data_IF_390268619604
#
_entry.id   IF_390268619604
#
_cell.length_a   1.000
_cell.length_b   1.000
_cell.length_c   1.000
_cell.angle_alpha   90.00
_cell.angle_beta   90.00
_cell.angle_gamma   90.00
#
_symmetry.space_group_name_H-M   'P 1'
#
loop_
_entity.id
_entity.type
_entity.pdbx_description
1 polymer ?
#
# COMPACT_ATOMS: atom_id res chain seq x y z
N UNK A 1 -35.76 40.21 -28.68
CA UNK A 1 -35.87 39.63 -26.98
C UNK A 1 -36.00 38.43 -27.24
N UNK A 2 -34.75 38.11 -26.51
CA UNK A 2 -34.15 36.72 -26.41
C UNK A 2 -35.23 35.33 -25.87
N UNK A 3 -34.37 34.17 -26.05
CA UNK A 3 -35.16 33.03 -25.25
C UNK A 3 -33.88 32.89 -24.27
N UNK A 4 -34.53 32.44 -22.92
CA UNK A 4 -33.99 32.16 -21.63
C UNK A 4 -33.34 31.02 -21.52
N UNK A 5 -32.12 31.63 -20.43
CA UNK A 5 -31.01 30.11 -19.95
C UNK A 5 -31.83 28.98 -19.32
N UNK A 6 -31.51 28.16 -19.05
CA UNK A 6 -30.86 27.11 -18.15
C UNK A 6 -32.23 26.15 -17.49
N UNK A 7 -31.79 24.74 -17.32
CA UNK A 7 -31.66 24.13 -16.17
C UNK A 7 -30.99 22.66 -17.03
N UNK A 8 -29.84 22.52 -16.74
CA UNK A 8 -29.40 20.99 -17.06
C UNK A 8 -28.43 20.58 -15.72
N UNK A 9 -28.41 19.26 -14.61
CA UNK A 9 -28.25 19.29 -13.88
C UNK A 9 -26.53 18.83 -14.67
N UNK A 10 -25.50 19.46 -14.35
CA UNK A 10 -24.28 18.53 -13.98
C UNK A 10 -23.63 17.37 -13.72
N UNK A 11 -23.70 16.30 -14.71
CA UNK A 11 -23.00 14.99 -14.37
C UNK A 11 -21.47 15.39 -13.90
N UNK A 12 -21.23 14.50 -12.99
CA UNK A 12 -20.29 14.56 -12.23
C UNK A 12 -19.36 13.44 -13.01
N UNK A 13 -17.99 13.42 -13.66
CA UNK A 13 -17.77 12.62 -14.15
C UNK A 13 -16.49 11.75 -12.90
N UNK A 14 -16.99 10.76 -12.22
CA UNK A 14 -16.63 9.86 -11.59
C UNK A 14 -16.08 8.51 -13.12
N UNK A 15 -14.97 8.44 -13.12
CA UNK A 15 -14.09 7.88 -14.21
C UNK A 15 -14.05 6.41 -13.31
N UNK A 16 -14.67 5.78 -13.89
CA UNK A 16 -14.81 3.95 -13.57
C UNK A 16 -14.16 3.75 -14.81
N UNK A 17 -12.91 2.49 -14.78
CA UNK A 17 -12.10 1.80 -15.29
C UNK A 17 -12.24 0.48 -15.30
N UNK A 18 -12.68 -0.22 -16.40
CA UNK A 18 -12.69 -1.52 -16.26
C UNK A 18 -11.77 -3.08 -16.81
N UNK A 19 -11.50 -4.09 -16.11
CA UNK A 19 -10.77 -4.61 -16.39
C UNK A 19 -11.04 -6.35 -16.58
N UNK A 20 -10.81 -7.03 -18.06
CA UNK A 20 -11.43 -7.89 -18.71
C UNK A 20 -10.72 -9.10 -18.20
N UNK A 21 -11.58 -10.61 -17.42
CA UNK A 21 -11.52 -11.62 -17.20
C UNK A 21 -10.17 -12.15 -18.52
N UNK A 22 -9.52 -13.56 -18.44
CA UNK A 22 -8.86 -14.51 -18.72
C UNK A 22 -8.25 -15.32 -17.91
N UNK A 23 -8.93 -16.35 -17.50
CA UNK A 23 -8.12 -17.73 -16.97
C UNK A 23 -7.21 -18.29 -16.15
N UNK A 24 -7.95 -19.03 -15.30
CA UNK A 24 -6.59 -19.43 -14.22
C UNK A 24 -6.17 -20.55 -14.37
N UNK A 25 -4.77 -20.90 -13.84
CA UNK A 25 -4.65 -22.51 -13.23
C UNK A 25 -3.32 -21.71 -12.36
N UNK A 26 -4.06 -22.80 -10.98
CA UNK A 26 -2.96 -22.76 -9.99
C UNK A 26 -1.61 -22.57 -9.32
N UNK A 27 -1.00 -21.64 -8.46
CA UNK A 27 0.23 -21.91 -8.02
C UNK A 27 0.30 -21.80 -6.32
N UNK A 28 0.40 -22.90 -5.91
CA UNK A 28 0.59 -22.90 -4.47
C UNK A 28 2.53 -22.78 -4.30
N UNK A 29 2.49 -21.89 -3.05
CA UNK A 29 3.93 -21.59 -2.20
C UNK A 29 4.50 -20.53 -2.62
N UNK A 30 5.26 -20.00 -1.59
CA UNK A 30 5.42 -19.93 -0.47
C UNK A 30 5.80 -19.08 0.35
N UNK A 31 5.48 -18.72 1.99
CA UNK A 31 6.05 -17.96 3.06
C UNK A 31 7.25 -18.00 3.67
N UNK A 32 8.06 -17.85 4.28
CA UNK A 32 8.83 -17.60 5.67
C UNK A 32 10.46 -17.59 4.93
N UNK A 33 10.98 -16.85 5.47
CA UNK A 33 12.18 -17.03 6.78
C UNK A 33 12.66 -16.25 6.98
N UNK A 34 13.16 -16.05 8.45
CA UNK A 34 13.51 -14.67 9.48
C UNK A 34 15.01 -14.70 9.44
N UNK A 35 16.05 -13.69 9.12
CA UNK A 35 16.93 -13.29 9.89
C UNK A 35 17.22 -12.30 10.62
N UNK A 36 17.79 -12.45 11.84
CA UNK A 36 18.37 -11.34 12.67
C UNK A 36 19.67 -10.73 12.55
N UNK A 37 19.45 -9.88 12.17
CA UNK A 37 21.28 -8.21 12.56
C UNK A 37 20.51 -7.41 13.57
N UNK A 38 21.13 -6.78 14.56
CA UNK A 38 20.87 -5.96 15.02
C UNK A 38 21.06 -4.61 14.71
N UNK A 39 20.17 -3.50 15.17
CA UNK A 39 19.90 -2.25 15.17
C UNK A 39 20.85 -1.60 16.23
N UNK A 40 21.62 -0.29 15.69
CA UNK A 40 22.32 0.73 16.99
C UNK A 40 21.28 2.01 17.43
N UNK A 41 21.01 2.29 18.77
CA UNK A 41 20.89 2.88 19.27
C UNK A 41 20.59 4.81 19.33
N UNK A 42 20.11 5.03 18.16
CA UNK A 42 19.72 6.53 18.56
C UNK A 42 18.70 6.84 17.67
N UNK A 43 17.89 6.94 18.34
CA UNK A 43 16.43 7.67 18.05
C UNK A 43 15.84 8.45 19.26
N UNK A 44 15.69 9.92 19.07
CA UNK A 44 15.06 10.54 20.28
C UNK A 44 13.13 10.53 19.96
N UNK A 45 12.58 10.12 20.87
CA UNK A 45 11.07 10.00 20.81
C UNK A 45 10.65 11.68 21.27
N UNK A 46 9.67 11.79 19.80
CA UNK A 46 9.27 13.30 19.50
C UNK A 46 8.43 13.78 20.58
N UNK A 47 7.77 12.73 21.58
CA UNK A 47 7.06 12.87 22.33
C UNK A 47 5.10 12.69 22.05
N UNK A 48 4.31 12.64 23.15
CA UNK A 48 2.81 11.47 23.09
C UNK A 48 2.30 12.66 22.19
N UNK A 49 2.34 13.93 21.54
CA UNK A 49 1.14 15.05 20.72
C UNK A 49 2.22 15.09 19.51
N UNK A 50 3.11 14.54 19.64
CA UNK A 50 3.70 14.41 17.76
C UNK A 50 2.88 13.50 16.79
N UNK A 51 2.40 14.64 15.66
CA UNK A 51 1.84 13.98 14.42
C UNK A 51 2.55 12.53 14.12
N UNK A 52 1.74 11.39 13.84
CA UNK A 52 1.93 10.32 12.79
C UNK A 52 2.37 10.50 11.81
N UNK A 53 3.30 10.05 11.71
CA UNK A 53 4.25 10.75 10.04
C UNK A 53 4.08 9.15 9.23
N UNK A 54 3.46 9.70 7.94
CA UNK A 54 3.69 8.60 6.76
C UNK A 54 4.29 9.20 5.36
N UNK A 55 5.67 8.96 5.52
CA UNK A 55 7.11 9.19 4.50
C UNK A 55 7.19 8.65 3.16
N UNK A 56 6.70 9.25 2.07
CA UNK A 56 6.56 8.68 0.90
C UNK A 56 8.30 9.07 0.12
N UNK A 57 8.67 7.97 0.03
CA UNK A 57 9.91 7.95 -1.21
C UNK A 57 9.70 7.17 -2.21
N UNK A 58 9.81 8.52 -3.28
CA UNK A 58 10.36 7.77 -4.93
C UNK A 58 10.95 7.33 -5.30
N UNK A 59 11.54 6.00 -5.71
CA UNK A 59 12.47 4.98 -6.49
C UNK A 59 12.77 6.30 -7.38
N UNK A 60 14.02 5.52 -8.42
CA UNK A 60 14.50 5.93 -9.43
C UNK A 60 13.42 5.50 -10.50
N UNK A 61 12.58 6.88 -11.94
CA UNK A 61 11.74 6.00 -12.87
C UNK A 61 12.53 6.00 -14.16
N UNK A 62 13.12 5.16 -14.69
CA UNK A 62 14.08 5.59 -16.21
C UNK A 62 13.07 6.48 -16.71
N UNK A 63 14.35 7.28 -17.86
CA UNK A 63 13.82 8.19 -18.81
C UNK A 63 12.71 7.78 -19.77
N UNK A 64 12.75 6.67 -20.18
CA UNK A 64 11.98 6.21 -21.36
C UNK A 64 10.44 5.78 -20.74
N UNK A 65 10.23 5.24 -19.45
CA UNK A 65 9.43 5.23 -18.49
C UNK A 65 8.26 6.94 -18.39
N UNK A 66 9.12 7.51 -17.92
CA UNK A 66 8.50 9.31 -18.03
C UNK A 66 8.08 10.00 -18.98
N UNK A 67 8.84 9.31 -20.23
CA UNK A 67 8.60 9.88 -21.61
C UNK A 67 6.52 9.37 -21.87
N UNK A 68 6.69 8.51 -21.59
CA UNK A 68 5.21 7.83 -21.75
C UNK A 68 4.65 8.39 -20.68
N UNK A 69 4.78 9.16 -19.95
CA UNK A 69 3.31 10.34 -19.27
C UNK A 69 3.60 11.94 -19.59
N UNK A 70 4.13 11.84 -21.01
CA UNK A 70 4.54 12.76 -21.17
C UNK A 70 5.68 13.57 -21.14
N UNK A 71 6.16 14.99 -22.10
CA UNK A 71 7.28 15.57 -21.78
C UNK A 71 7.24 17.04 -20.64
N UNK A 72 6.22 16.77 -20.22
CA UNK A 72 6.08 17.64 -18.98
C UNK A 72 6.69 16.41 -17.65
N UNK A 73 6.38 15.42 -17.61
CA UNK A 73 7.00 14.41 -16.84
C UNK A 73 7.91 14.35 -16.65
N UNK A 74 9.00 15.04 -17.96
CA UNK A 74 10.29 14.37 -17.35
C UNK A 74 11.13 15.41 -16.69
N UNK A 75 10.41 16.76 -16.78
CA UNK A 75 10.57 18.16 -16.09
C UNK A 75 10.04 18.08 -14.47
N UNK A 76 8.84 17.51 -14.31
CA UNK A 76 8.38 17.81 -12.75
C UNK A 76 9.24 16.59 -12.16
N UNK A 77 9.38 16.49 -11.05
CA UNK A 77 9.97 16.04 -9.77
C UNK A 77 9.67 14.98 -9.64
N UNK A 78 8.53 14.59 -9.67
CA UNK A 78 7.86 13.12 -9.81
C UNK A 78 6.59 12.60 -10.70
N UNK A 79 6.96 11.93 -11.40
CA UNK A 79 5.61 11.17 -12.48
C UNK A 79 4.70 11.14 -12.04
N UNK A 80 3.03 11.05 -12.42
CA UNK A 80 1.65 10.66 -12.60
C UNK A 80 1.87 9.69 -11.79
N UNK A 81 2.24 8.10 -12.40
CA UNK A 81 2.18 7.56 -11.17
C UNK A 81 2.16 7.61 -9.47
N UNK A 82 3.64 8.21 -9.15
CA UNK A 82 4.06 8.24 -8.08
C UNK A 82 3.00 9.63 -7.16
N UNK A 83 2.89 10.74 -7.86
CA UNK A 83 1.70 11.54 -7.53
C UNK A 83 0.50 11.15 -7.15
N UNK A 84 0.15 10.48 -7.72
CA UNK A 84 -1.49 9.72 -7.66
C UNK A 84 -1.19 8.62 -6.60
N UNK A 85 -0.11 7.94 -6.50
CA UNK A 85 -0.09 7.19 -5.25
C UNK A 85 0.18 7.90 -3.98
N UNK A 86 0.76 8.79 -3.80
CA UNK A 86 0.94 9.71 -2.76
C UNK A 86 -0.32 10.46 -2.44
N UNK A 87 -1.34 10.67 -3.38
CA UNK A 87 -2.20 11.73 -3.06
C UNK A 87 -3.82 10.13 -2.53
N UNK A 88 -3.27 9.42 -3.09
CA UNK A 88 -4.46 7.97 -3.01
C UNK A 88 -4.04 7.24 -1.78
N UNK A 89 -2.71 7.47 -0.96
CA UNK A 89 -2.63 7.02 0.37
C UNK A 89 -2.82 7.95 1.14
N UNK A 90 -2.55 9.49 1.60
CA UNK A 90 -3.03 10.83 1.50
C UNK A 90 -4.57 10.64 2.05
N UNK A 91 -5.48 10.57 1.50
CA UNK A 91 -6.53 10.63 1.34
C UNK A 91 -6.96 9.13 1.64
N UNK A 92 -6.57 8.19 1.73
CA UNK A 92 -6.56 6.90 2.57
C UNK A 92 -6.62 7.10 4.20
N UNK A 93 -5.71 7.96 4.54
CA UNK A 93 -5.64 8.32 6.11
C UNK A 93 -6.34 9.63 6.39
N UNK A 94 -6.98 10.28 5.33
CA UNK A 94 -8.30 11.29 6.26
C UNK A 94 -9.30 10.51 6.21
N UNK A 95 -9.41 9.10 4.99
CA UNK A 95 -10.98 8.79 5.38
C UNK A 95 -10.81 7.80 7.20
N UNK A 96 -9.96 7.06 7.09
CA UNK A 96 -9.51 6.48 8.52
C UNK A 96 -9.42 7.74 10.22
N UNK A 97 -9.12 8.81 10.02
CA UNK A 97 -9.38 10.49 10.47
C UNK A 97 -10.63 10.96 10.42
N UNK A 98 -11.35 10.45 9.73
CA UNK A 98 -13.19 10.84 9.29
C UNK A 98 -13.86 9.64 9.96
N UNK A 99 -13.21 8.35 9.43
CA UNK A 99 -14.19 7.14 10.45
C UNK A 99 -14.24 7.69 12.31
N UNK A 100 -13.04 7.86 12.66
CA UNK A 100 -12.68 8.12 13.82
C UNK A 100 -13.21 9.17 14.52
N UNK A 101 -13.39 10.22 14.15
CA UNK A 101 -13.88 11.26 14.71
C UNK A 101 -15.58 10.86 14.18
N UNK A 102 -15.52 10.57 13.78
CA UNK A 102 -17.63 10.21 13.72
C UNK A 102 -17.60 9.60 14.78
N UNK A 103 -17.25 8.52 15.09
CA UNK A 103 -17.10 8.09 16.80
C UNK A 103 -16.38 8.39 17.73
N UNK A 104 -15.97 9.98 17.67
CA UNK A 104 -15.44 10.65 18.90
C UNK A 104 -14.12 10.01 19.57
N UNK A 105 -13.42 9.30 18.42
CA UNK A 105 -11.78 8.32 18.63
C UNK A 105 -11.13 9.48 18.13
N UNK A 106 -9.91 8.85 18.84
CA UNK A 106 -8.67 10.02 18.55
C UNK A 106 -8.48 11.51 17.70
N UNK A 107 -9.47 11.92 18.49
CA UNK A 107 -10.00 13.32 18.23
C UNK A 107 -8.76 14.50 18.18
N UNK A 108 -8.10 14.32 18.81
CA UNK A 108 -6.73 14.99 18.60
C UNK A 108 -5.31 14.60 17.87
N UNK A 109 -5.42 13.40 17.42
CA UNK A 109 -4.58 12.62 16.56
C UNK A 109 -4.30 13.32 15.39
N UNK A 110 -3.06 13.52 14.67
CA UNK A 110 -2.25 13.81 13.37
C UNK A 110 -2.03 13.14 12.62
N UNK A 111 -2.61 13.02 11.30
CA UNK A 111 -1.73 11.86 10.68
C UNK A 111 -1.10 12.94 9.45
N UNK A 112 0.02 12.98 9.19
CA UNK A 112 1.07 13.53 7.95
C UNK A 112 1.22 12.49 6.94
N UNK A 113 0.82 12.77 5.81
CA UNK A 113 1.70 12.18 4.61
C UNK A 113 2.66 13.17 3.66
N UNK A 114 3.57 12.77 4.12
CA UNK A 114 4.72 13.99 4.17
C UNK A 114 5.52 13.40 2.47
N UNK A 115 6.15 14.06 1.96
CA UNK A 115 6.95 13.87 0.86
C UNK A 115 8.05 13.50 1.14
N UNK A 116 8.77 12.45 0.64
CA UNK A 116 10.61 11.90 1.03
C UNK A 116 10.90 12.42 -0.18
N UNK A 117 12.13 12.63 0.65
CA UNK A 117 13.10 12.65 -0.84
C UNK A 117 14.16 11.02 -1.31
N UNK A 118 13.95 11.56 -2.18
CA UNK A 118 14.35 10.15 -3.68
C UNK A 118 15.40 9.42 -3.10
N UNK A 119 14.88 8.14 -2.90
CA UNK A 119 15.91 7.10 -2.74
C UNK A 119 16.55 6.30 -3.75
N UNK A 120 17.92 6.27 -3.71
CA UNK A 120 18.93 5.21 -4.39
C UNK A 120 19.49 4.41 -3.56
N UNK A 121 19.47 3.00 -4.81
CA UNK A 121 20.73 2.21 -4.76
C UNK A 121 21.84 2.30 -5.20
N UNK A 122 23.00 2.57 -4.84
CA UNK A 122 23.81 2.67 -6.02
C UNK A 122 24.16 0.86 -6.21
N UNK A 123 24.81 0.63 -7.65
CA UNK A 123 25.06 -0.38 -7.71
C UNK A 123 25.88 -0.89 -6.84
N UNK A 124 26.11 -2.70 -6.20
CA UNK A 124 26.98 -2.64 -5.41
C UNK A 124 28.08 -2.71 -6.24
N UNK A 125 29.12 -2.68 -4.99
CA UNK A 125 30.42 -2.48 -5.01
C UNK A 125 31.00 -4.40 -5.16
N UNK A 126 30.33 -5.51 -4.69
CA UNK A 126 30.52 -7.02 -4.48
C UNK A 126 29.72 -7.36 -6.04
N UNK A 127 30.45 -8.60 -6.33
CA UNK A 127 29.64 -9.34 -7.94
C UNK A 127 28.87 -9.41 -7.63
N UNK A 128 28.53 -9.13 -9.36
CA UNK A 128 27.25 -9.31 -9.81
C UNK A 128 26.43 -10.87 -9.43
N UNK A 129 25.51 -10.55 -7.97
CA UNK A 129 24.94 -11.54 -7.74
C UNK A 129 23.08 -11.23 -8.58
N UNK A 130 22.28 -12.19 -8.48
CA UNK A 130 21.03 -12.50 -8.86
C UNK A 130 20.17 -11.05 -8.27
N UNK A 131 20.94 -11.09 -6.99
CA UNK A 131 20.00 -10.31 -5.71
C UNK A 131 20.43 -8.31 -6.27
N UNK A 132 21.87 -8.75 -6.81
CA UNK A 132 22.01 -7.51 -7.01
C UNK A 132 21.59 -6.53 -8.45
N UNK A 133 20.77 -7.52 -9.28
CA UNK A 133 20.11 -7.00 -10.73
C UNK A 133 18.58 -7.11 -9.91
N UNK A 134 18.09 -8.03 -9.89
CA UNK A 134 16.81 -8.31 -9.16
C UNK A 134 16.46 -8.66 -7.99
N UNK A 135 16.63 -7.70 -6.87
CA UNK A 135 16.74 -8.10 -5.34
C UNK A 135 15.48 -8.41 -5.40
N UNK A 136 15.45 -9.41 -4.23
CA UNK A 136 13.79 -10.18 -3.37
C UNK A 136 13.56 -8.83 -2.69
N UNK A 137 11.64 -8.90 -2.16
CA UNK A 137 11.15 -7.78 -1.42
C UNK A 137 11.87 -7.45 -0.43
N UNK A 138 12.44 -8.80 0.70
CA UNK A 138 13.64 -8.71 1.85
C UNK A 138 14.28 -7.73 1.81
N UNK A 139 15.06 -8.45 0.69
CA UNK A 139 16.57 -7.43 0.41
C UNK A 139 16.31 -5.87 -0.27
N UNK A 140 14.72 -5.65 -0.41
CA UNK A 140 14.89 -4.20 -1.01
C UNK A 140 14.29 -3.49 -0.03
N UNK A 141 13.65 -4.25 0.80
CA UNK A 141 13.13 -3.50 2.67
C UNK A 141 14.27 -3.36 3.66
N UNK A 142 15.29 -4.30 3.72
CA UNK A 142 16.40 -4.06 4.70
C UNK A 142 17.69 -3.07 3.74
N UNK A 143 17.72 -2.83 2.57
CA UNK A 143 18.64 -1.64 1.63
C UNK A 143 17.46 -0.17 2.04
N UNK A 144 16.21 -0.31 2.10
CA UNK A 144 15.46 0.11 2.21
C UNK A 144 15.63 1.23 3.75
N UNK A 145 15.67 0.20 4.40
CA UNK A 145 15.62 0.48 5.97
C UNK A 145 17.41 1.08 6.42
N UNK A 146 18.52 0.67 5.47
CA UNK A 146 19.61 0.76 5.56
C UNK A 146 19.76 2.37 5.28
N UNK A 147 19.20 2.82 4.21
CA UNK A 147 18.83 3.94 3.62
C UNK A 147 18.37 4.91 4.26
N UNK A 148 16.99 4.74 5.42
CA UNK A 148 16.77 5.78 6.34
C UNK A 148 17.58 5.72 6.93
N UNK A 149 17.88 5.25 7.90
CA UNK A 149 18.83 4.69 9.22
C UNK A 149 20.33 5.62 8.74
N UNK A 150 20.42 6.03 7.47
CA UNK A 150 22.38 6.66 7.07
C UNK A 150 21.47 8.24 6.95
N UNK A 151 20.17 8.24 7.00
CA UNK A 151 19.54 9.81 6.83
C UNK A 151 19.07 10.07 8.25
N UNK A 152 19.05 9.86 9.44
CA UNK A 152 18.65 9.91 10.53
C UNK A 152 17.04 10.50 10.55
N UNK A 153 16.59 9.34 9.76
CA UNK A 153 14.93 9.32 9.35
C UNK A 153 14.12 8.72 10.05
N UNK A 154 14.95 7.25 10.88
CA UNK A 154 13.90 6.98 11.78
C UNK A 154 13.82 7.45 13.08
N UNK A 155 12.32 7.48 13.40
CA UNK A 155 11.50 7.73 14.87
C UNK A 155 11.10 7.67 15.63
N UNK A 156 10.85 5.79 14.83
CA UNK A 156 9.53 4.96 15.98
C UNK A 156 8.35 5.77 15.83
N UNK A 157 7.84 6.84 15.29
CA UNK A 157 6.75 7.28 14.93
C UNK A 157 6.19 7.31 13.64
N UNK A 158 6.86 6.72 12.50
CA UNK A 158 6.72 7.01 10.96
C UNK A 158 6.37 5.42 10.49
N UNK A 159 5.79 5.99 9.63
CA UNK A 159 5.67 4.67 8.25
C UNK A 159 6.28 4.98 7.37
N UNK A 160 7.59 4.31 6.68
CA UNK A 160 7.98 4.58 5.71
C UNK A 160 7.54 4.19 4.35
N UNK A 161 6.96 4.67 3.40
CA UNK A 161 6.45 4.07 1.77
C UNK A 161 7.24 4.45 1.02
N UNK A 162 7.98 3.05 0.26
CA UNK A 162 8.99 3.36 -0.87
C UNK A 162 8.00 3.19 -2.17
N UNK A 163 7.79 3.88 -3.07
CA UNK A 163 7.60 3.85 -4.15
C UNK A 163 8.72 3.19 -5.39
N UNK A 164 8.37 1.63 -5.74
CA UNK A 164 9.45 1.38 -6.85
C UNK A 164 8.89 1.20 -7.94
N UNK A 165 9.49 1.68 -9.21
CA UNK A 165 9.65 1.57 -9.85
C UNK A 165 10.45 -0.01 -10.90
N UNK A 166 9.89 -0.62 -10.91
CA UNK A 166 10.77 -2.16 -11.27
C UNK A 166 9.34 -3.13 -11.75
N UNK A 167 8.47 -3.06 -13.28
CA UNK A 167 7.92 -3.66 -13.87
C UNK A 167 8.26 -4.80 -14.12
N UNK A 168 10.02 -5.01 -14.01
CA UNK A 168 10.30 -6.92 -14.48
C UNK A 168 10.71 -7.63 -13.37
N UNK A 169 10.33 -6.79 -11.94
CA UNK A 169 11.25 -7.46 -11.05
C UNK A 169 9.73 -8.49 -10.46
N UNK A 170 9.52 -9.54 -10.83
CA UNK A 170 8.81 -10.62 -9.98
C UNK A 170 8.76 -10.92 -9.04
N UNK A 171 10.28 -10.64 -8.39
CA UNK A 171 10.69 -11.22 -6.62
C UNK A 171 10.14 -10.14 -5.59
N UNK A 172 9.70 -8.98 -6.22
CA UNK A 172 9.07 -7.98 -5.46
C UNK A 172 7.44 -7.85 -5.62
N UNK A 173 6.72 -8.56 -6.78
CA UNK A 173 5.75 -8.39 -7.31
C UNK A 173 5.15 -6.85 -7.18
N UNK A 174 3.57 -6.42 -6.80
CA UNK A 174 3.54 -5.24 -6.39
C UNK A 174 3.89 -4.49 -5.30
N UNK A 175 4.45 -5.46 -4.11
CA UNK A 175 4.99 -4.74 -3.19
C UNK A 175 4.73 -5.57 -2.10
N UNK A 176 5.37 -5.13 -1.04
CA UNK A 176 5.12 -6.17 0.33
C UNK A 176 5.10 -5.26 1.46
N UNK A 177 4.74 -5.57 2.70
CA UNK A 177 5.49 -5.41 4.18
C UNK A 177 6.04 -6.70 4.56
N UNK A 178 7.41 -6.60 5.15
CA UNK A 178 7.95 -7.92 5.83
C UNK A 178 7.02 -8.21 7.31
N UNK A 179 6.37 -9.47 7.18
CA UNK A 179 5.37 -9.93 8.14
C UNK A 179 5.42 -9.31 9.50
N UNK A 180 3.90 -9.06 9.85
CA UNK A 180 3.61 -7.68 10.34
C UNK A 180 3.80 -7.23 12.01
N UNK A 181 4.60 -5.82 11.92
CA UNK A 181 5.45 -5.34 12.81
C UNK A 181 7.10 -5.32 13.06
N UNK A 182 8.24 -6.22 11.82
CA UNK A 182 9.10 -7.02 11.85
C UNK A 182 10.63 -5.44 11.81
N UNK A 183 10.74 -5.19 12.87
CA UNK A 183 11.36 -4.64 13.35
C UNK A 183 10.56 -2.69 13.27
N UNK A 184 9.99 -2.37 14.57
CA UNK A 184 10.10 -1.00 14.90
C UNK A 184 10.99 -1.64 16.30
N UNK A 185 12.32 -2.06 16.35
CA UNK A 185 13.14 -2.36 17.31
C UNK A 185 12.75 -3.75 18.16
N UNK A 186 13.86 -4.97 17.67
CA UNK A 186 13.55 -6.03 18.62
C UNK A 186 13.65 -5.42 20.06
N UNK A 187 12.57 -6.19 21.00
CA UNK A 187 12.80 -6.38 22.24
C UNK A 187 14.14 -6.90 22.99
N UNK A 188 14.72 -6.05 23.29
CA UNK A 188 15.94 -6.64 24.35
C UNK A 188 15.11 -6.00 25.60
N UNK A 189 14.95 -8.00 26.08
CA UNK A 189 14.00 -7.43 27.05
C UNK A 189 13.95 -6.22 28.32
N UNK A 190 13.42 -5.57 28.49
CA UNK A 190 13.63 -4.10 29.39
C UNK A 190 13.16 -2.38 28.32
N UNK A 191 11.74 -2.35 28.80
CA UNK A 191 10.90 -1.20 28.43
C UNK A 191 10.76 -0.97 26.92
N UNK A 192 9.33 -0.97 26.71
CA UNK A 192 8.74 -1.03 25.29
C UNK A 192 8.82 0.12 24.36
N UNK A 193 9.53 0.19 23.43
CA UNK A 193 8.98 1.33 22.45
C UNK A 193 9.02 0.26 21.19
N UNK A 194 8.36 1.33 20.22
CA UNK A 194 8.01 0.19 18.42
C UNK A 194 8.83 1.48 17.89
N UNK A 195 9.85 0.96 17.01
CA UNK A 195 10.45 1.46 16.15
C UNK A 195 9.29 1.78 14.82
N UNK A 196 10.08 2.58 14.23
CA UNK A 196 9.40 2.86 12.44
C UNK A 196 8.88 1.35 11.71
N UNK A 197 7.53 1.59 10.90
CA UNK A 197 7.05 0.65 9.81
C UNK A 197 7.42 1.12 8.35
N UNK A 198 8.04 -0.04 7.73
CA UNK A 198 8.47 0.19 6.35
C UNK A 198 7.60 -0.81 5.32
N UNK A 199 7.19 0.08 4.40
CA UNK A 199 6.66 -0.92 2.99
C UNK A 199 7.34 -0.49 1.74
N UNK A 200 6.98 -1.45 0.45
CA UNK A 200 7.00 -1.55 -0.47
C UNK A 200 6.05 -1.25 -1.67
N UNK A 201 5.94 -0.50 -2.41
CA UNK A 201 4.92 -0.68 -3.12
C UNK A 201 5.21 -0.35 -4.97
N UNK A 202 5.28 -1.55 -5.63
CA UNK A 202 5.64 -1.74 -6.74
C UNK A 202 4.96 -1.00 -8.09
N UNK A 203 4.73 -0.03 -8.02
CA UNK A 203 4.35 1.16 -9.41
C UNK A 203 4.58 0.84 -10.13
N UNK A 204 5.92 0.39 -10.46
CA UNK A 204 6.20 0.39 -11.97
C UNK A 204 5.24 -1.05 -12.48
N UNK A 205 5.37 -2.21 -11.54
CA UNK A 205 4.58 -3.36 -11.91
C UNK A 205 3.46 -3.15 -12.12
N UNK A 206 2.69 -2.58 -11.37
CA UNK A 206 1.11 -2.22 -11.67
C UNK A 206 0.71 -1.02 -12.66
N UNK A 207 1.76 -0.18 -13.13
CA UNK A 207 1.21 0.71 -14.14
C UNK A 207 1.75 -0.02 -15.74
N UNK A 208 2.00 -1.20 -15.56
CA UNK A 208 3.06 -1.90 -16.59
C UNK A 208 1.91 -2.75 -17.07
N UNK A 209 1.30 -3.45 -15.75
CA UNK A 209 0.96 -4.79 -16.35
C UNK A 209 -0.62 -4.58 -15.60
N UNK A 210 -1.35 -3.27 -15.38
CA UNK A 210 -2.40 -3.05 -15.22
C UNK A 210 -3.08 -1.68 -15.53
N UNK A 211 -2.86 -1.23 -14.24
CA UNK A 211 -4.13 0.30 -14.74
C UNK A 211 -3.34 1.26 -13.47
N UNK A 212 -3.61 2.62 -13.45
CA UNK A 212 -3.59 3.72 -12.52
C UNK A 212 -4.72 3.24 -11.50
N UNK A 213 -5.69 2.29 -11.44
CA UNK A 213 -6.58 2.36 -10.42
C UNK A 213 -5.80 1.53 -9.49
N UNK A 214 -5.41 0.27 -10.13
CA UNK A 214 -4.51 -0.69 -9.63
C UNK A 214 -3.31 -0.15 -8.62
N UNK A 215 -2.46 0.84 -9.54
CA UNK A 215 -1.50 1.57 -9.13
C UNK A 215 -2.04 2.22 -7.36
N UNK A 216 -2.94 3.13 -7.42
CA UNK A 216 -3.50 3.93 -6.18
C UNK A 216 -3.73 2.62 -5.44
N UNK A 217 -4.68 1.85 -5.31
CA UNK A 217 -4.77 0.84 -5.05
C UNK A 217 -4.00 0.44 -3.89
N UNK A 218 -3.04 -0.42 -4.47
CA UNK A 218 -1.71 -1.11 -3.88
C UNK A 218 -0.79 0.15 -2.95
N UNK A 219 -0.86 1.14 -3.62
CA UNK A 219 -0.27 1.95 -2.74
C UNK A 219 -0.81 1.97 -1.33
N UNK A 220 -2.01 2.36 -1.27
CA UNK A 220 -2.95 2.13 -0.40
C UNK A 220 -2.76 0.81 0.92
N UNK A 221 -2.79 -0.09 -0.48
CA UNK A 221 -2.74 -1.25 0.33
C UNK A 221 -1.18 -1.93 1.32
N UNK A 222 -0.05 -1.72 0.62
CA UNK A 222 0.84 -1.69 1.03
C UNK A 222 1.28 -0.64 2.51
N UNK A 223 0.67 0.31 2.09
CA UNK A 223 1.09 1.53 3.43
C UNK A 223 -0.20 0.56 4.48
N UNK A 224 -1.14 0.12 4.50
CA UNK A 224 -2.31 -0.47 4.96
C UNK A 224 -1.34 -1.54 5.96
N UNK A 225 -1.14 -2.57 5.33
CA UNK A 225 -0.65 -3.09 5.92
C UNK A 225 0.42 -3.07 7.09
N UNK A 226 1.07 -2.13 7.10
CA UNK A 226 1.87 -1.32 8.32
C UNK A 226 0.93 -0.86 9.83
N UNK A 227 -0.28 -0.81 9.74
CA UNK A 227 -1.13 -0.39 10.78
C UNK A 227 -2.23 -1.57 10.69
N UNK A 228 -2.13 -2.94 10.32
CA UNK A 228 -3.15 -4.20 10.61
C UNK A 228 -2.11 -5.29 11.69
N UNK A 229 -1.56 -5.44 12.28
CA UNK A 229 -1.35 -6.26 13.29
C UNK A 229 -2.34 -7.43 13.38
N UNK A 230 -1.80 -8.50 13.49
CA UNK A 230 -2.38 -9.73 13.66
C UNK A 230 -3.64 -9.97 14.66
N UNK A 231 -3.16 -9.54 15.57
CA UNK A 231 -3.75 -9.50 16.70
C UNK A 231 -5.17 -8.33 16.84
N UNK A 232 -4.92 -7.32 16.24
CA UNK A 232 -6.17 -6.02 16.05
C UNK A 232 -6.78 -6.68 15.06
N UNK A 233 -6.26 -7.52 13.92
CA UNK A 233 -7.42 -8.10 12.26
C UNK A 233 -8.10 -9.23 13.09
N UNK A 234 -7.49 -10.24 14.12
CA UNK A 234 -8.35 -11.22 14.28
C UNK A 234 -9.78 -10.25 15.79
N UNK A 235 -9.25 -9.44 16.06
CA UNK A 235 -10.24 -8.83 16.87
C UNK A 235 -11.58 -8.39 16.28
N UNK A 236 -11.60 -7.93 14.73
CA UNK A 236 -12.57 -7.60 13.73
C UNK A 236 -12.91 -8.66 13.36
N UNK A 237 -14.10 -9.12 13.53
CA UNK A 237 -15.14 -10.51 13.07
C UNK A 237 -14.59 -11.68 12.64
N UNK A 238 -13.58 -11.99 13.54
CA UNK A 238 -12.62 -12.91 13.86
C UNK A 238 -12.10 -13.25 12.45
N UNK A 239 -11.59 -12.26 11.98
CA UNK A 239 -11.02 -12.31 10.72
C UNK A 239 -9.57 -12.79 10.86
N UNK A 240 -9.05 -13.65 9.81
CA UNK A 240 -7.75 -14.73 9.52
C UNK A 240 -6.49 -13.97 9.21
N UNK A 241 -6.66 -12.84 8.72
CA UNK A 241 -6.19 -12.20 7.77
C UNK A 241 -6.75 -10.88 7.37
N UNK A 242 -5.59 -10.00 7.52
CA UNK A 242 -5.92 -8.33 7.05
C UNK A 242 -6.84 -8.46 5.66
N UNK A 243 -6.39 -9.10 4.74
CA UNK A 243 -7.41 -9.00 3.58
C UNK A 243 -8.59 -9.07 3.57
N UNK A 244 -9.37 -9.65 4.48
CA UNK A 244 -10.21 -10.06 4.77
C UNK A 244 -11.12 -8.83 5.38
N UNK A 245 -10.39 -7.89 5.65
CA UNK A 245 -11.04 -6.61 6.42
C UNK A 245 -11.76 -5.92 4.59
N UNK A 246 -11.50 -6.33 3.78
CA UNK A 246 -11.50 -5.36 2.48
C UNK A 246 -12.76 -6.00 2.28
N UNK A 247 -13.54 -5.21 1.22
CA UNK A 247 -14.93 -5.36 0.55
C UNK A 247 -14.30 -5.64 -1.01
N UNK A 248 -15.43 -6.53 -2.03
CA UNK A 248 -15.30 -6.62 -3.36
C UNK A 248 -16.92 -6.69 -3.17
N UNK A 249 -17.25 -5.71 -4.44
CA UNK A 249 -18.77 -5.45 -4.22
C UNK A 249 -19.42 -5.42 -5.80
N UNK A 250 -20.76 -5.80 -5.84
CA UNK A 250 -21.07 -5.63 -7.08
C UNK A 250 -21.64 -3.89 -7.33
N UNK A 251 -20.93 -3.63 -8.29
CA UNK A 251 -21.41 -2.45 -8.82
C UNK A 251 -22.33 -2.40 -9.89
N UNK A 252 -22.24 -3.11 -10.50
CA UNK A 252 -23.55 -3.71 -11.99
C UNK A 252 -23.64 -4.84 -12.17
N UNK A 253 -24.70 -5.40 -12.78
CA UNK A 253 -24.33 -7.09 -13.26
C UNK A 253 -23.44 -8.27 -13.43
N UNK A 254 -22.21 -7.36 -13.84
CA UNK A 254 -20.91 -7.88 -14.39
C UNK A 254 -20.10 -7.83 -13.59
N UNK A 255 -20.21 -6.35 -12.95
CA UNK A 255 -18.75 -5.63 -12.63
C UNK A 255 -18.74 -6.25 -11.02
N UNK A 256 -17.49 -6.42 -10.68
CA UNK A 256 -16.89 -6.34 -8.96
C UNK A 256 -16.09 -5.37 -8.40
N UNK A 257 -16.49 -4.35 -7.83
CA UNK A 257 -15.56 -3.25 -7.41
C UNK A 257 -14.63 -4.04 -5.95
N UNK A 258 -13.31 -3.87 -5.91
CA UNK A 258 -12.36 -4.28 -4.82
C UNK A 258 -11.89 -3.01 -4.12
N UNK A 259 -11.93 -2.99 -3.11
CA UNK A 259 -11.74 -1.85 -2.13
C UNK A 259 -9.90 -2.15 -1.68
N UNK A 260 -9.20 -1.35 -1.34
CA UNK A 260 -7.23 -1.77 -1.25
C UNK A 260 -7.12 -3.23 -0.32
N UNK A 261 -7.54 -3.29 0.55
CA UNK A 261 -7.12 -4.61 1.33
C UNK A 261 -7.76 -5.72 0.86
N UNK A 262 -9.03 -5.30 0.14
CA UNK A 262 -9.57 -6.51 -0.19
C UNK A 262 -8.63 -7.55 -1.14
N UNK A 263 -7.40 -7.13 -1.74
CA UNK A 263 -6.59 -7.48 -2.95
C UNK A 263 -5.62 -8.49 -3.17
N UNK A 264 -5.25 -9.45 -2.91
CA UNK A 264 -4.29 -10.41 -3.24
C UNK A 264 -4.37 -10.09 -4.63
N UNK A 265 -2.44 -9.84 -4.38
CA UNK A 265 -2.53 -9.96 -6.51
C UNK A 265 -1.45 -10.69 -6.36
N UNK A 266 -1.49 -12.22 -6.88
CA UNK A 266 -0.78 -13.10 -6.67
C UNK A 266 -0.14 -12.86 -8.38
N UNK A 267 1.06 -11.71 -8.04
CA UNK A 267 2.31 -11.74 -9.26
C UNK A 267 2.57 -13.03 -9.93
N UNK A 268 3.02 -12.78 -11.36
CA UNK A 268 3.08 -14.19 -11.93
C UNK A 268 3.97 -14.96 -12.12
N UNK A 269 4.04 -16.30 -11.81
CA UNK A 269 4.91 -17.37 -11.97
C UNK A 269 5.92 -17.01 -13.07
N UNK A 270 5.61 -15.75 -13.69
CA UNK A 270 6.30 -15.64 -15.05
C UNK A 270 6.41 -14.36 -15.60
N UNK A 271 7.16 -13.35 -16.26
CA UNK A 271 7.09 -12.12 -16.66
C UNK A 271 5.97 -11.71 -17.26
N UNK A 272 5.26 -10.27 -16.80
CA UNK A 272 3.87 -10.11 -17.79
C UNK A 272 2.99 -10.95 -17.45
N UNK A 273 2.70 -11.16 -16.16
CA UNK A 273 1.05 -12.24 -16.35
C UNK A 273 0.48 -11.08 -15.51
N UNK A 274 0.34 -9.84 -15.09
CA UNK A 274 -0.37 -8.82 -14.35
C UNK A 274 -1.20 -9.18 -12.82
N UNK A 275 -2.20 -9.05 -12.83
CA UNK A 275 -3.28 -9.52 -11.78
C UNK A 275 -3.83 -10.68 -12.11
N UNK A 276 -4.25 -11.70 -11.30
CA UNK A 276 -4.73 -13.23 -11.42
C UNK A 276 -6.13 -12.85 -10.55
N UNK A 277 -5.91 -12.63 -9.35
CA UNK A 277 -6.59 -12.93 -8.06
C UNK A 277 -7.42 -11.82 -7.38
N UNK A 278 -8.53 -11.52 -8.21
CA UNK A 278 -9.06 -9.96 -8.06
C UNK A 278 -9.69 -10.09 -6.87
N UNK A 279 -10.13 -9.27 -5.85
CA UNK A 279 -11.19 -9.50 -4.60
C UNK A 279 -10.87 -11.02 -4.19
N UNK A 280 -9.84 -11.70 -3.95
CA UNK A 280 -10.01 -12.96 -3.38
C UNK A 280 -8.98 -13.04 -2.20
N UNK A 281 -8.66 -12.13 -1.79
CA UNK A 281 -7.63 -12.26 -0.44
C UNK A 281 -6.64 -13.10 -0.12
N UNK A 282 -6.01 -13.76 0.46
CA UNK A 282 -5.19 -14.63 1.25
C UNK A 282 -5.70 -15.72 0.82
N UNK A 283 -6.80 -16.18 0.78
CA UNK A 283 -7.30 -17.60 0.53
C UNK A 283 -8.89 -17.66 0.54
N UNK A 284 -9.49 -17.35 1.61
CA UNK A 284 -11.00 -17.22 1.28
C UNK A 284 -11.59 -16.31 0.85
N UNK A 285 -12.96 -16.26 -0.03
CA UNK A 285 -13.45 -15.63 -0.77
C UNK A 285 -14.66 -14.90 0.60
N UNK A 286 -15.41 -15.78 0.94
CA UNK A 286 -16.47 -15.72 1.96
C UNK A 286 -16.19 -14.84 3.36
N UNK A 287 -14.92 -14.67 3.64
CA UNK A 287 -14.74 -13.75 4.97
C UNK A 287 -14.24 -12.66 5.09
N UNK A 288 -14.57 -11.90 3.65
CA UNK A 288 -14.48 -10.07 3.70
C UNK A 288 -15.64 -9.87 4.27
N UNK A 289 -15.05 -8.62 4.60
CA UNK A 289 -15.74 -7.85 5.15
C UNK A 289 -17.38 -7.86 4.80
N UNK A 290 -17.57 -7.53 3.15
CA UNK A 290 -18.64 -7.99 2.14
C UNK A 290 -18.01 -7.88 1.01
N UNK A 291 -18.62 -9.42 0.56
CA UNK A 291 -18.42 -10.09 -0.77
C UNK A 291 -19.55 -10.43 -1.55
N UNK A 292 -19.86 -9.65 -2.77
CA UNK A 292 -21.11 -9.74 -3.08
C UNK A 292 -21.14 -11.17 -4.04
N UNK A 293 -19.78 -12.19 -4.17
CA UNK A 293 -19.91 -13.04 -5.33
C UNK A 293 -19.13 -13.26 -6.42
N UNK A 294 -18.61 -13.96 -7.10
CA UNK A 294 -18.31 -13.73 -8.33
C UNK A 294 -18.57 -14.55 -9.83
N UNK A 295 -19.77 -14.82 -9.20
CA UNK A 295 -20.76 -15.61 -10.03
C UNK A 295 -21.51 -14.34 -11.48
N UNK A 296 -21.23 -15.01 -12.32
CA UNK A 296 -21.78 -13.88 -13.76
C UNK A 296 -20.50 -12.86 -13.69
N UNK A 297 -19.72 -12.43 -12.84
CA UNK A 297 -18.40 -11.81 -12.96
C UNK A 297 -17.58 -11.69 -13.99
N UNK A 298 -17.71 -10.91 -14.75
CA UNK A 298 -16.38 -10.57 -16.09
C UNK A 298 -16.02 -9.15 -16.05
N UNK A 299 -15.99 -8.46 -15.32
CA UNK A 299 -14.91 -7.21 -15.20
C UNK A 299 -14.87 -6.75 -13.56
N UNK A 300 -13.67 -6.33 -13.56
CA UNK A 300 -13.14 -5.65 -12.33
C UNK A 300 -12.66 -4.48 -12.54
N UNK A 301 -13.24 -3.68 -11.39
CA UNK A 301 -13.09 -2.16 -11.05
C UNK A 301 -12.79 -1.98 -9.48
N UNK A 302 -11.61 -0.78 -9.55
CA UNK A 302 -10.99 -0.48 -7.74
C UNK A 302 -11.04 0.72 -7.71
N UNK A 303 -11.52 0.78 -6.20
CA UNK A 303 -11.49 1.57 -5.61
C UNK A 303 -10.31 2.42 -4.73
N UNK A 304 -10.52 3.33 -4.36
CA UNK A 304 -9.69 3.92 -3.09
C UNK A 304 -10.19 3.95 -1.87
N UNK A 305 -11.54 3.80 -1.56
CA UNK A 305 -12.47 3.72 -0.79
C UNK A 305 -11.92 2.44 0.15
N UNK A 306 -11.80 2.89 1.72
CA UNK A 306 -11.52 1.74 2.40
C UNK A 306 -12.93 1.27 3.06
N UNK A 307 -13.13 0.13 3.46
CA UNK A 307 -14.00 -0.58 4.19
C UNK A 307 -14.29 -0.27 5.55
N UNK A 308 -14.85 0.19 5.87
CA UNK A 308 -15.46 0.19 7.82
C UNK A 308 -14.38 -0.89 8.58
N UNK A 309 -14.43 -1.68 8.14
CA UNK A 309 -13.50 -2.73 9.18
C UNK A 309 -12.02 -2.39 8.77
N UNK A 310 -11.92 -2.20 7.72
CA UNK A 310 -10.22 -1.91 7.27
C UNK A 310 -10.24 -0.41 8.34
N UNK A 311 -10.51 0.65 8.80
CA UNK A 311 -11.10 1.92 9.14
C UNK A 311 -10.86 1.62 10.54
N UNK A 312 -11.65 0.61 11.17
CA UNK A 312 -11.61 0.47 12.46
C UNK A 312 -9.84 -0.44 12.51
N UNK A 313 -9.68 -1.76 12.31
CA UNK A 313 -8.66 -2.17 12.09
C UNK A 313 -7.49 -1.23 12.56
N UNK A 314 -7.34 0.20 11.70
CA UNK A 314 -6.01 0.73 11.23
C UNK A 314 -6.31 1.91 12.95
N UNK A 315 -7.31 2.31 12.89
CA UNK A 315 -8.46 3.10 14.12
C UNK A 315 -8.04 2.52 15.63
N UNK A 316 -7.72 1.01 15.66
CA UNK A 316 -7.78 0.03 16.70
C UNK A 316 -6.15 0.26 16.93
N UNK A 317 -5.33 0.32 15.77
CA UNK A 317 -3.70 0.18 16.34
C UNK A 317 -3.06 1.87 16.32
N UNK A 318 -4.26 3.04 16.06
CA UNK A 318 -3.03 3.99 16.36
C UNK A 318 -3.79 4.00 17.83
N UNK A 319 -4.76 3.99 18.53
CA UNK A 319 -4.83 4.33 19.45
C UNK A 319 -4.36 3.42 20.75
N UNK A 320 -3.67 1.96 20.49
CA UNK A 320 -2.87 1.20 21.33
C UNK A 320 -1.27 1.97 21.37
N UNK A 321 -0.96 2.53 20.21
CA UNK A 321 -0.01 3.48 19.81
C UNK A 321 0.39 4.44 20.41
N UNK A 322 -0.52 5.37 20.52
CA UNK A 322 -0.71 6.50 20.29
C UNK A 322 -1.71 7.07 21.37
N UNK A 323 -2.44 6.48 22.01
CA UNK A 323 -3.81 6.58 22.83
C UNK A 323 -3.27 6.59 24.17
N UNK A 324 -2.29 5.70 24.56
CA UNK A 324 -1.94 5.50 25.73
C UNK A 324 -1.49 6.18 27.00
#
# INVERSE_FOLDING_TARGET
MGPGFDDRPSERASGQWRVTRREALAAIGGATLASSIGASRTATDPGRDAPVRIRVYPGTVPPQARLRYGLDALHRDWPAPFRDALAAIDSAFEQVLAYARDRARLESLEISVERGAPIRFPPSTTPLSVDAVLPSLETLLERFRERLRNRDALTGRACHVFLRWSPLNFRVGYGGTLAPNSITGERDAGDGDGGDAQTVANVGATEVWDSRAVTRNMAIHETIHTFLPDDIVAAIGDAYCDHELGTAVRTDEVTLEISPIATAYAGPDRIGGGTRFHGTGCCDRNRFYRHDGTDGIENWSYTTDLSEATCEGVTRYLERRFDS
#
